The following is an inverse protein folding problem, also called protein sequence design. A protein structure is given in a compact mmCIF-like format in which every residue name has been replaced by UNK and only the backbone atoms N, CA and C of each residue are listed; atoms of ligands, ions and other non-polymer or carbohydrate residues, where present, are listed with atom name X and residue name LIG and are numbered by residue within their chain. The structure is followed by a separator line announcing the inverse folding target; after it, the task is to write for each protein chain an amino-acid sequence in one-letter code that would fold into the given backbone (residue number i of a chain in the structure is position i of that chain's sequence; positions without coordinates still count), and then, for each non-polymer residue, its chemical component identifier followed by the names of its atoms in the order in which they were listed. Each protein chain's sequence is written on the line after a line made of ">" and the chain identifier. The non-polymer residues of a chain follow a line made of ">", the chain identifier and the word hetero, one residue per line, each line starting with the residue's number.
data_IF_142896648768
#
_entry.id   IF_142896648768
#
_cell.length_a   1.000
_cell.length_b   1.000
_cell.length_c   1.000
_cell.angle_alpha   90.00
_cell.angle_beta   90.00
_cell.angle_gamma   90.00
#
_symmetry.space_group_name_H-M   'P 1'
#
loop_
_entity.id
_entity.type
_entity.pdbx_description
1 polymer ?
#
# COMPACT_ATOMS: atom_id res chain seq x y z
N UNK A 1 -15.96 -12.82 10.48
CA UNK A 1 -14.77 -13.90 10.28
C UNK A 1 -13.68 -13.76 8.62
N UNK A 2 -13.13 -13.86 8.67
CA UNK A 2 -11.95 -13.26 7.90
C UNK A 2 -11.01 -14.71 7.28
N UNK A 3 -10.97 -14.73 5.59
CA UNK A 3 -10.07 -15.38 5.00
C UNK A 3 -8.74 -14.62 4.29
N UNK A 4 -8.05 -15.58 3.87
CA UNK A 4 -6.92 -14.87 2.60
C UNK A 4 -7.83 -15.01 1.36
N UNK A 5 -8.94 -15.49 0.54
CA UNK A 5 -9.53 -15.33 -0.43
C UNK A 5 -10.13 -13.89 -0.63
N UNK A 6 -10.13 -13.63 -1.33
CA UNK A 6 -11.17 -12.39 -2.17
C UNK A 6 -12.52 -12.43 -2.49
N UNK A 7 -13.05 -13.75 -2.57
CA UNK A 7 -14.73 -14.27 -2.76
C UNK A 7 -15.32 -14.07 -1.63
N UNK A 8 -14.43 -13.56 -0.31
CA UNK A 8 -15.09 -13.69 1.16
C UNK A 8 -15.32 -12.28 1.59
N UNK A 9 -16.29 -11.51 2.54
CA UNK A 9 -15.62 -10.32 2.96
C UNK A 9 -14.57 -10.54 4.14
N UNK A 10 -14.00 -9.44 4.28
CA UNK A 10 -12.67 -9.48 5.38
C UNK A 10 -11.41 -10.39 4.47
N UNK A 11 -10.95 -9.49 3.34
CA UNK A 11 -9.79 -10.41 2.72
C UNK A 11 -8.47 -9.81 3.47
N UNK A 12 -7.86 -10.79 4.58
CA UNK A 12 -6.91 -10.67 5.30
C UNK A 12 -5.31 -11.27 4.30
N UNK A 13 -4.88 -10.33 3.41
CA UNK A 13 -4.00 -11.06 2.84
C UNK A 13 -2.91 -10.23 2.59
N UNK A 14 -1.51 -10.58 2.25
CA UNK A 14 -0.30 -9.42 2.60
C UNK A 14 -0.53 -8.78 1.68
N UNK A 15 -1.41 -9.12 0.63
CA UNK A 15 -1.49 -8.21 -0.93
C UNK A 15 -2.08 -6.84 -0.57
N UNK A 16 -2.56 -6.72 0.76
CA UNK A 16 -2.74 -4.97 1.32
C UNK A 16 -1.50 -4.26 1.77
N UNK A 17 -0.12 -5.10 2.52
CA UNK A 17 0.71 -4.40 3.18
C UNK A 17 2.44 -4.52 2.09
N UNK A 18 2.35 -5.74 1.60
CA UNK A 18 3.63 -5.96 0.50
C UNK A 18 3.62 -4.21 -0.18
N UNK A 19 2.90 -4.12 -0.83
CA UNK A 19 2.48 -2.86 -1.68
C UNK A 19 3.60 -1.47 -1.20
N UNK A 20 2.72 -0.79 0.29
CA UNK A 20 3.28 -0.41 0.91
C UNK A 20 4.31 -0.71 1.28
N UNK A 21 4.50 -1.10 2.09
CA UNK A 21 5.86 -1.69 2.72
C UNK A 21 7.32 -1.52 2.11
N UNK A 22 7.17 -2.30 0.82
CA UNK A 22 8.36 -1.82 -0.04
C UNK A 22 8.58 -1.20 -0.50
N UNK A 23 7.17 -0.14 -1.08
CA UNK A 23 7.01 1.23 -1.55
C UNK A 23 7.77 2.17 -0.67
N UNK A 24 7.73 2.64 0.70
CA UNK A 24 8.34 3.38 1.85
C UNK A 24 9.67 2.52 2.36
N UNK A 25 9.98 1.46 2.33
CA UNK A 25 11.30 0.88 2.35
C UNK A 25 12.42 1.70 1.45
N UNK A 26 11.49 1.09 -0.03
CA UNK A 26 12.46 1.98 -1.14
C UNK A 26 12.81 3.32 -1.37
N UNK A 27 11.89 3.75 -1.02
CA UNK A 27 11.87 5.66 -1.23
C UNK A 27 12.57 6.14 -0.32
N UNK A 28 13.26 5.43 1.11
CA UNK A 28 13.75 6.18 2.21
C UNK A 28 15.47 5.08 1.90
N UNK A 29 15.73 3.82 0.83
CA UNK A 29 16.32 3.19 0.74
C UNK A 29 17.03 2.87 2.05
N UNK A 30 16.01 1.81 2.62
CA UNK A 30 15.53 1.28 3.81
C UNK A 30 17.40 0.16 4.13
N UNK A 31 17.88 -0.44 4.78
CA UNK A 31 18.78 -1.03 4.89
C UNK A 31 18.40 -2.79 5.51
N UNK A 32 17.34 -2.96 6.04
CA UNK A 32 16.21 -3.74 6.39
C UNK A 32 14.77 -3.44 6.36
N UNK A 33 13.94 -4.37 6.77
CA UNK A 33 12.47 -4.23 6.74
C UNK A 33 12.41 -4.92 8.41
N UNK A 34 11.42 -3.80 9.12
CA UNK A 34 12.16 -3.91 10.67
C UNK A 34 10.24 -4.82 11.20
N UNK A 35 10.29 -5.24 12.30
CA UNK A 35 8.72 -5.59 12.60
C UNK A 35 8.31 -3.99 13.16
N UNK A 36 8.83 -2.77 13.55
CA UNK A 36 7.98 -1.91 13.14
C UNK A 36 7.43 -1.09 12.22
N UNK A 37 8.36 -1.05 11.04
CA UNK A 37 7.99 -0.94 9.97
C UNK A 37 6.46 -1.49 9.69
N UNK A 38 6.59 -2.91 9.66
CA UNK A 38 5.02 -4.05 9.49
C UNK A 38 3.99 -2.99 10.61
N UNK A 39 4.26 -2.98 11.61
CA UNK A 39 3.59 -2.10 12.45
C UNK A 39 2.70 -0.92 12.25
N UNK A 40 3.88 -0.25 11.49
CA UNK A 40 3.22 1.01 11.17
C UNK A 40 2.25 0.76 9.99
N UNK A 41 2.78 0.12 9.08
CA UNK A 41 2.10 -0.19 7.86
C UNK A 41 1.27 -0.60 8.21
N UNK A 42 0.72 -1.36 9.41
CA UNK A 42 -0.39 -2.30 10.10
C UNK A 42 -1.71 -1.25 10.55
N UNK A 43 -1.06 -0.37 11.08
CA UNK A 43 -1.63 0.89 11.60
C UNK A 43 -2.41 2.02 10.29
N UNK A 44 -1.30 2.11 9.36
CA UNK A 44 -2.41 2.54 8.38
C UNK A 44 -3.55 2.12 7.67
N UNK A 45 -3.61 0.25 7.39
CA UNK A 45 -4.36 -0.08 7.28
C UNK A 45 -5.74 -0.13 7.67
N UNK A 46 -5.37 -0.33 9.39
CA UNK A 46 -6.22 -0.09 10.23
C UNK A 46 -7.34 1.15 10.72
N UNK A 47 -5.89 2.75 10.32
CA UNK A 47 -7.00 3.81 10.21
C UNK A 47 -7.61 4.13 8.87
N UNK A 48 -7.44 3.45 7.91
CA UNK A 48 -8.19 3.87 6.52
C UNK A 48 -9.19 3.18 6.45
N UNK A 49 -9.92 2.11 7.04
CA UNK A 49 -11.40 1.70 7.29
C UNK A 49 -12.24 2.72 7.77
N UNK A 50 -12.06 3.27 8.77
CA UNK A 50 -12.40 4.37 9.30
C UNK A 50 -13.98 3.97 9.77
N UNK A 51 -15.24 5.34 9.44
CA UNK A 51 -16.72 5.16 9.70
C UNK A 51 -17.09 3.74 8.83
N UNK A 52 -16.39 3.39 7.62
CA UNK A 52 -16.91 2.11 7.37
C UNK A 52 -16.78 0.41 7.93
N UNK A 53 -16.24 1.08 9.05
CA UNK A 53 -15.89 -0.28 9.78
C UNK A 53 -17.31 -0.80 10.28
N UNK A 54 -17.70 -2.49 9.87
CA UNK A 54 -18.63 -3.12 10.41
C UNK A 54 -18.18 -4.75 10.78
N UNK A 55 -19.35 -5.87 10.57
CA UNK A 55 -18.64 -7.08 10.95
C UNK A 55 -18.36 -7.60 9.42
N UNK A 56 -18.59 -7.16 8.50
CA UNK A 56 -18.02 -7.67 7.06
C UNK A 56 -16.67 -6.72 6.73
N UNK A 57 -16.31 -5.61 7.09
CA UNK A 57 -15.64 -4.81 6.70
C UNK A 57 -14.85 -4.01 7.49
N UNK A 58 -13.22 -4.95 8.39
CA UNK A 58 -12.68 -4.89 9.27
C UNK A 58 -11.06 -4.36 8.24
N UNK A 59 -11.33 -3.81 7.26
CA UNK A 59 -10.04 -4.23 6.45
C UNK A 59 -10.65 -3.53 5.59
N UNK A 60 -9.72 -2.81 5.01
CA UNK A 60 -9.82 -1.68 3.05
C UNK A 60 -9.58 -3.35 2.36
N UNK A 61 -9.42 -3.01 1.27
CA UNK A 61 -9.72 -3.78 -0.14
C UNK A 61 -8.91 -3.46 -1.18
N UNK A 62 -7.95 -4.51 -1.81
CA UNK A 62 -7.28 -4.19 -2.89
C UNK A 62 -7.89 -2.87 -4.01
N UNK A 63 -9.14 -2.45 -3.83
CA UNK A 63 -9.84 -1.35 -4.58
C UNK A 63 -9.25 0.01 -3.53
N UNK A 64 -9.16 -0.15 -2.74
CA UNK A 64 -8.67 0.77 -2.13
C UNK A 64 -7.09 1.19 -2.02
N UNK A 65 -6.38 1.66 -3.32
CA UNK A 65 -5.15 1.81 -3.65
C UNK A 65 -4.86 3.01 -2.91
N UNK A 66 -5.30 4.20 -2.51
CA UNK A 66 -4.74 4.58 -1.55
C UNK A 66 -4.00 4.56 -0.95
N UNK A 67 -4.33 3.73 0.31
CA UNK A 67 -4.07 3.24 1.64
C UNK A 67 -2.72 2.60 1.27
N UNK A 68 -2.32 2.19 0.21
CA UNK A 68 -0.57 1.71 0.06
C UNK A 68 0.07 3.04 -0.33
N UNK A 69 0.02 4.60 -0.54
CA UNK A 69 0.58 5.42 -0.47
C UNK A 69 0.76 5.71 1.30
N UNK A 70 -0.05 6.08 2.12
CA UNK A 70 -0.19 6.38 3.80
C UNK A 70 1.12 4.94 4.28
N UNK A 71 0.81 3.86 4.02
CA UNK A 71 1.38 2.70 4.36
C UNK A 71 3.00 2.94 3.75
N UNK A 72 3.47 3.25 2.63
CA UNK A 72 4.60 3.74 2.22
C UNK A 72 5.17 4.97 3.09
N UNK A 73 4.55 6.20 3.07
CA UNK A 73 4.89 7.24 4.18
C UNK A 73 5.24 6.96 5.65
N UNK A 74 4.25 6.10 6.03
CA UNK A 74 4.59 5.62 7.75
C UNK A 74 5.50 4.33 7.87
N UNK A 75 6.15 3.68 6.97
CA UNK A 75 6.58 2.68 7.04
C UNK A 75 8.35 3.62 6.50
N UNK A 76 8.67 4.40 5.20
CA UNK A 76 9.31 5.32 5.36
C UNK A 76 9.91 5.91 6.42
N UNK A 77 8.97 6.94 7.28
CA UNK A 77 9.00 7.76 8.31
C UNK A 77 9.67 6.56 9.60
N UNK A 78 9.05 5.43 9.65
CA UNK A 78 9.49 5.09 10.75
C UNK A 78 11.15 4.06 10.59
N UNK A 79 11.02 4.02 9.23
CA UNK A 79 12.39 3.79 9.05
C UNK A 79 14.04 4.58 9.03
N UNK A 80 13.26 6.00 8.58
CA UNK A 80 14.03 7.07 9.16
C UNK A 80 14.16 7.19 10.88
N UNK A 81 13.09 7.12 11.50
CA UNK A 81 13.06 7.00 13.07
C UNK A 81 13.96 5.97 13.95
N UNK A 82 14.24 4.69 13.15
CA UNK A 82 15.19 3.80 13.71
C UNK A 82 16.50 3.82 13.24
N UNK A 83 16.77 4.72 12.25
CA UNK A 83 18.43 4.69 11.52
C UNK A 83 18.64 3.67 10.74
N UNK A 84 17.48 2.81 10.02
CA UNK A 84 17.76 2.18 8.55
C UNK A 84 17.65 2.87 7.58
N UNK A 85 17.18 4.17 7.71
CA UNK A 85 17.10 4.70 6.47
C UNK A 85 18.02 5.53 5.65
N UNK A 86 18.68 5.42 4.59
CA UNK A 86 19.97 6.50 3.90
C UNK A 86 19.54 7.61 3.09
N UNK A 87 18.31 7.52 3.15
CA UNK A 87 17.21 8.80 2.88
C UNK A 87 16.49 9.56 3.93
N UNK A 88 16.28 10.78 4.21
CA UNK A 88 15.54 11.39 4.94
C UNK A 88 14.67 12.38 3.98
N UNK A 89 13.08 12.12 4.55
CA UNK A 89 11.94 12.91 3.52
C UNK A 89 11.30 13.00 4.32
N UNK A 90 10.29 14.01 4.18
CA UNK A 90 8.87 14.47 5.09
C UNK A 90 7.96 13.53 4.50
N UNK A 91 6.79 13.17 5.63
CA UNK A 91 5.87 12.14 5.71
C UNK A 91 5.06 12.82 3.89
N UNK A 92 5.09 14.26 3.95
CA UNK A 92 4.32 14.81 2.33
C UNK A 92 5.12 14.06 1.47
N UNK A 93 6.56 14.32 1.40
CA UNK A 93 7.13 13.91 0.16
C UNK A 93 7.18 12.69 0.08
N UNK A 94 6.76 11.85 1.08
CA UNK A 94 6.85 10.14 0.99
C UNK A 94 5.67 9.36 0.02
N UNK A 95 4.52 10.02 1.14
CA UNK A 95 2.89 10.33 0.41
C UNK A 95 2.87 10.58 -0.73
N UNK A 96 3.31 11.84 -1.26
CA UNK A 96 3.07 12.23 -2.58
C UNK A 96 3.97 11.62 -3.84
N UNK A 97 4.79 10.85 -3.25
CA UNK A 97 5.73 9.98 -4.00
C UNK A 97 5.23 8.86 -4.38
N UNK A 98 4.85 8.28 -3.44
CA UNK A 98 3.92 6.89 -3.41
C UNK A 98 2.71 7.17 -4.04
N UNK A 99 1.93 8.00 -4.31
CA UNK A 99 0.54 8.29 -4.68
C UNK A 99 0.99 8.84 -6.10
N UNK A 100 1.98 9.41 -6.45
CA UNK A 100 2.19 9.29 -7.68
C UNK A 100 2.93 8.33 -8.49
N UNK A 101 3.86 7.61 -8.33
CA UNK A 101 3.94 6.39 -8.87
C UNK A 101 3.09 5.07 -8.75
N UNK A 102 2.30 5.18 -7.78
CA UNK A 102 1.61 4.26 -8.08
C UNK A 102 0.29 4.23 -8.67
N UNK A 103 -0.12 5.82 -8.50
CA UNK A 103 -1.65 6.57 -9.36
C UNK A 103 -0.91 6.19 -11.23
N UNK A 104 0.73 6.64 -11.53
CA UNK A 104 0.85 6.41 -12.70
C UNK A 104 0.86 5.24 -13.52
N UNK A 105 0.98 4.08 -12.50
CA UNK A 105 1.34 2.61 -13.33
C UNK A 105 -0.17 2.08 -13.06
N UNK A 106 -0.95 2.68 -12.32
CA UNK A 106 -2.65 2.32 -12.63
C UNK A 106 -3.12 2.81 -13.55
N UNK A 107 -2.60 4.46 -14.33
CA UNK A 107 -2.90 4.69 -15.69
C UNK A 107 -2.30 4.31 -16.77
N UNK A 108 -1.54 3.84 -16.85
CA UNK A 108 -0.43 3.42 -17.49
C UNK A 108 -1.01 1.64 -18.03
N UNK A 109 -0.97 1.22 -17.10
CA UNK A 109 -1.76 0.02 -17.39
C UNK A 109 -3.06 0.18 -17.92
N UNK A 110 -4.01 0.98 -17.53
CA UNK A 110 -5.50 1.29 -17.62
C UNK A 110 -6.08 1.71 -19.88
N UNK A 111 -4.97 2.37 -19.55
CA UNK A 111 -4.31 3.23 -21.06
C UNK A 111 -3.91 2.05 -21.90
N UNK A 112 -2.84 1.00 -21.52
CA UNK A 112 -2.78 -0.09 -22.79
C UNK A 112 -3.51 -0.96 -22.57
N UNK A 113 -4.79 -1.04 -21.58
CA UNK A 113 -6.06 -2.06 -22.07
C UNK A 113 -6.67 -1.59 -22.84
N UNK A 114 -7.31 -0.21 -22.76
CA UNK A 114 -7.79 0.71 -23.78
C UNK A 114 -7.73 0.99 -25.18
N UNK A 115 -5.95 1.25 -25.89
CA UNK A 115 -5.29 0.86 -26.54
C UNK A 115 -4.78 -0.18 -27.49
N UNK A 116 -6.01 -1.92 -26.76
CA UNK A 116 -5.24 -2.63 -27.42
C UNK A 116 -4.14 -3.18 -27.14
N UNK A 117 -3.04 -2.41 -26.16
CA UNK A 117 -2.23 -3.25 -26.23
C UNK A 117 -1.84 -4.47 -24.86
N UNK A 118 -2.82 -4.64 -24.73
CA UNK A 118 -3.34 -5.02 -23.40
C UNK A 118 -4.63 -5.81 -24.25
N UNK A 119 -4.49 -6.79 -24.70
CA UNK A 119 -5.76 -7.91 -25.18
C UNK A 119 -6.85 -8.00 -23.88
N UNK A 120 -7.91 -8.00 -24.37
CA UNK A 120 -9.19 -8.45 -23.47
C UNK A 120 -9.01 -10.05 -23.36
N UNK A 121 -9.59 -10.42 -22.29
CA UNK A 121 -9.26 -11.71 -21.69
C UNK A 121 -10.33 -12.54 -22.23
N UNK A 122 -9.61 -13.69 -23.43
CA UNK A 122 -10.32 -14.54 -23.85
C UNK A 122 -12.16 -15.32 -23.51
N UNK A 123 -13.18 -14.98 -23.74
CA UNK A 123 -14.47 -15.34 -23.18
C UNK A 123 -14.44 -16.91 -23.51
#
# INVERSE_FOLDING_TARGET
>A
VATGRSDFPNQVNNSLGFPGIFRGALDVRASTITDEMCYAAAAALADHIGDKLDAEHILPTMDDWEVFSREAALVGMKAQEQGVARLEKSYDELYEHAMFIIGRSRRLTKLMMEEDFIADAPV
#
